data_IF_743926733194
#
_entry.id   IF_743926733194
#
_cell.length_a   1.000
_cell.length_b   1.000
_cell.length_c   1.000
_cell.angle_alpha   90.00
_cell.angle_beta   90.00
_cell.angle_gamma   90.00
#
_symmetry.space_group_name_H-M   'P 1'
#
loop_
_entity.id
_entity.type
_entity.pdbx_description
1 polymer ?
#
# COMPACT_ATOMS: atom_id res chain seq x y z
N UNK A 1 12.51 26.09 -15.66
CA UNK A 1 10.98 25.22 -15.05
C UNK A 1 10.92 24.73 -16.18
N UNK A 2 11.25 23.16 -16.89
CA UNK A 2 10.52 22.95 -18.53
C UNK A 2 9.40 22.57 -18.38
N UNK A 3 8.29 23.39 -19.11
CA UNK A 3 7.01 23.21 -19.67
C UNK A 3 7.19 21.92 -20.19
N UNK A 4 5.92 20.74 -19.92
CA UNK A 4 5.38 19.83 -20.58
C UNK A 4 5.36 20.42 -22.07
N UNK A 5 5.76 19.74 -23.00
CA UNK A 5 6.00 19.53 -24.59
C UNK A 5 4.07 19.55 -24.91
N UNK A 6 3.66 18.42 -24.03
CA UNK A 6 2.36 18.42 -24.31
C UNK A 6 1.15 19.07 -23.84
N UNK A 7 2.04 20.01 -22.88
CA UNK A 7 1.11 21.47 -22.95
C UNK A 7 1.22 22.64 -24.18
N UNK A 8 1.49 22.42 -25.26
CA UNK A 8 1.51 23.00 -26.59
C UNK A 8 0.73 22.23 -27.85
N UNK A 9 -0.21 21.18 -27.05
CA UNK A 9 -0.85 20.84 -28.38
C UNK A 9 -2.61 20.97 -27.93
N UNK A 10 -2.84 21.25 -29.30
CA UNK A 10 -4.54 21.69 -29.12
C UNK A 10 -5.59 21.58 -28.53
N UNK A 11 -5.47 20.37 -28.45
CA UNK A 11 -6.50 19.60 -27.89
C UNK A 11 -6.00 18.97 -25.82
N UNK A 12 -5.25 19.48 -25.62
CA UNK A 12 -4.18 18.87 -24.63
C UNK A 12 -4.86 19.77 -23.28
N UNK A 13 -5.66 19.38 -22.41
CA UNK A 13 -6.27 19.31 -21.15
C UNK A 13 -5.45 19.41 -20.25
N UNK A 14 -4.69 19.43 -19.19
CA UNK A 14 -3.58 19.16 -18.32
C UNK A 14 -4.63 18.66 -17.08
N UNK A 15 -5.86 18.75 -17.03
CA UNK A 15 -6.32 18.19 -15.88
C UNK A 15 -7.12 17.26 -16.34
N UNK A 16 -7.74 17.22 -17.65
CA UNK A 16 -8.56 15.87 -18.07
C UNK A 16 -7.53 14.81 -18.89
N UNK A 17 -6.33 15.13 -19.10
CA UNK A 17 -5.51 14.48 -19.83
C UNK A 17 -4.04 13.78 -19.11
N UNK A 18 -4.07 13.80 -18.05
CA UNK A 18 -3.32 13.52 -16.86
C UNK A 18 -3.92 12.71 -15.84
N UNK A 19 -4.41 11.44 -16.12
CA UNK A 19 -5.27 10.87 -14.84
C UNK A 19 -4.66 10.59 -13.92
N UNK A 20 -4.76 10.53 -12.33
CA UNK A 20 -4.20 10.62 -11.18
C UNK A 20 -3.42 9.51 -11.08
N UNK A 21 -1.87 9.61 -11.39
CA UNK A 21 -1.00 8.29 -11.23
C UNK A 21 -1.35 7.21 -9.74
N UNK A 22 -1.44 6.59 -10.48
CA UNK A 22 -1.74 5.04 -9.49
C UNK A 22 -0.59 4.81 -7.83
N UNK A 23 0.51 5.42 -8.91
CA UNK A 23 1.46 4.64 -7.76
C UNK A 23 1.68 6.02 -6.37
N UNK A 24 1.89 6.92 -6.95
CA UNK A 24 0.96 8.41 -5.85
C UNK A 24 0.37 8.55 -5.38
N UNK A 25 -1.10 8.28 -6.06
CA UNK A 25 -2.33 8.99 -5.45
C UNK A 25 -2.48 7.56 -4.27
N UNK A 26 -2.60 6.13 -5.20
CA UNK A 26 -3.26 5.26 -4.40
C UNK A 26 -2.37 4.27 -3.90
N UNK A 27 -1.15 4.03 -4.25
CA UNK A 27 -0.05 3.32 -3.19
C UNK A 27 0.80 4.33 -2.03
N UNK A 28 1.55 5.18 -2.32
CA UNK A 28 1.93 6.29 -1.23
C UNK A 28 1.01 6.88 -1.19
N UNK A 29 -0.46 7.43 -1.05
CA UNK A 29 -1.34 8.21 -0.87
C UNK A 29 -2.37 7.10 -0.19
N UNK A 30 -3.03 6.26 -0.33
CA UNK A 30 -4.31 5.36 1.10
C UNK A 30 -4.03 4.19 1.29
N UNK A 31 -2.82 3.48 0.35
CA UNK A 31 -2.47 2.23 1.13
C UNK A 31 -1.39 2.68 1.94
N UNK A 32 -0.61 3.69 1.98
CA UNK A 32 1.03 3.79 2.75
C UNK A 32 -0.36 4.37 4.16
N UNK A 33 -1.62 5.03 4.14
CA UNK A 33 -2.61 5.71 4.72
C UNK A 33 -2.69 4.55 6.00
N UNK A 34 -3.62 3.70 5.48
CA UNK A 34 -3.73 3.15 5.69
C UNK A 34 -2.84 1.95 6.82
N UNK A 35 -1.97 1.31 6.11
CA UNK A 35 -0.42 0.68 6.61
C UNK A 35 -0.32 1.39 7.50
N UNK A 36 0.10 2.55 8.17
CA UNK A 36 0.60 3.45 8.90
C UNK A 36 -0.43 3.33 10.27
N UNK A 37 -1.81 3.66 9.90
CA UNK A 37 -2.79 4.00 10.58
C UNK A 37 -2.86 2.29 11.61
N UNK A 38 -2.95 1.08 10.67
CA UNK A 38 -2.88 -0.08 11.06
C UNK A 38 -1.59 -0.57 12.44
N UNK A 39 -0.92 -0.18 12.24
CA UNK A 39 0.56 -0.59 12.72
C UNK A 39 1.02 0.74 14.19
N UNK A 40 0.17 1.71 13.68
CA UNK A 40 0.46 2.72 14.76
C UNK A 40 0.08 3.13 16.18
N UNK A 41 1.34 2.63 17.41
CA UNK A 41 0.43 2.36 18.62
C UNK A 41 -0.72 3.43 19.33
N UNK A 42 -0.72 4.49 18.75
CA UNK A 42 -1.68 5.38 19.05
C UNK A 42 -3.04 5.09 18.86
N UNK A 43 -3.28 3.84 17.76
CA UNK A 43 -4.21 3.21 17.38
C UNK A 43 -4.48 2.11 17.88
N UNK A 44 -3.69 1.49 19.31
CA UNK A 44 -3.61 0.06 19.71
C UNK A 44 -5.19 -0.31 20.37
N UNK A 45 -5.64 0.95 20.80
CA UNK A 45 -7.20 0.65 21.14
C UNK A 45 -8.43 0.06 20.28
N UNK A 46 -8.09 0.23 18.70
CA UNK A 46 -8.57 0.61 17.81
C UNK A 46 -8.96 -1.22 17.45
N UNK A 47 -10.17 -1.34 16.69
CA UNK A 47 -11.07 -2.66 16.51
C UNK A 47 -10.13 -3.26 14.95
N UNK A 48 -10.02 -2.06 14.37
CA UNK A 48 -9.24 -2.45 13.45
C UNK A 48 -7.36 -2.00 12.99
N UNK A 49 -6.82 -1.70 14.38
CA UNK A 49 -5.46 -2.20 14.58
C UNK A 49 -4.60 -3.12 14.28
N UNK A 50 -4.20 -3.66 14.00
CA UNK A 50 -2.48 -4.64 13.52
C UNK A 50 -1.86 -4.47 15.11
N UNK A 51 -1.63 -3.33 15.40
CA UNK A 51 -0.52 -3.55 16.77
C UNK A 51 -0.30 -5.08 17.87
N UNK A 52 -1.59 -5.66 18.09
CA UNK A 52 -1.75 -7.41 18.80
C UNK A 52 -1.15 -7.72 18.30
N UNK A 53 -1.31 -7.90 16.81
CA UNK A 53 -0.93 -8.97 15.81
C UNK A 53 0.38 -8.53 15.08
N UNK A 54 1.17 -7.60 15.25
CA UNK A 54 2.27 -6.94 14.24
C UNK A 54 3.26 -8.43 14.29
N UNK A 55 3.83 -8.95 14.73
CA UNK A 55 4.60 -10.28 14.79
C UNK A 55 4.15 -11.56 14.14
N UNK A 56 2.82 -11.55 14.17
CA UNK A 56 2.05 -12.69 13.08
C UNK A 56 1.57 -12.22 11.88
N UNK A 57 1.47 -10.57 11.85
CA UNK A 57 1.22 -9.96 10.49
C UNK A 57 2.58 -10.13 9.44
N UNK A 58 3.69 -9.56 10.99
CA UNK A 58 5.09 -9.56 9.83
C UNK A 58 5.98 -11.30 8.94
N UNK A 59 5.23 -12.00 10.39
CA UNK A 59 5.79 -13.39 9.78
C UNK A 59 5.32 -13.82 8.28
N UNK A 60 3.56 -13.55 8.56
CA UNK A 60 2.76 -13.88 6.98
C UNK A 60 3.68 -13.27 6.22
N UNK A 61 3.80 -11.84 6.03
CA UNK A 61 4.26 -11.02 5.23
C UNK A 61 5.61 -11.59 4.91
N UNK A 62 6.82 -11.91 5.86
CA UNK A 62 8.40 -12.17 5.21
C UNK A 62 7.77 -13.49 4.96
N UNK A 63 6.87 -14.40 5.01
CA UNK A 63 7.08 -15.84 4.34
C UNK A 63 6.83 -15.82 2.97
N UNK A 64 5.80 -14.48 2.79
CA UNK A 64 5.60 -14.94 1.39
C UNK A 64 6.90 -14.68 0.54
N UNK A 65 6.42 -16.13 -0.99
CA UNK A 65 7.75 -15.96 -2.04
C UNK A 65 6.79 -15.83 -3.21
N UNK A 66 6.95 -14.64 -3.64
CA UNK A 66 5.93 -13.60 -4.83
C UNK A 66 6.60 -14.78 -6.28
N UNK A 67 6.16 -14.84 -7.41
CA UNK A 67 6.55 -15.65 -8.48
C UNK A 67 7.45 -14.77 -9.09
N UNK A 68 8.02 -14.92 -10.10
CA UNK A 68 9.21 -14.44 -11.20
C UNK A 68 8.77 -13.08 -11.34
N UNK A 69 7.49 -12.81 -11.98
CA UNK A 69 7.16 -11.56 -12.34
C UNK A 69 7.10 -10.49 -11.28
N UNK A 70 7.22 -11.18 -9.84
CA UNK A 70 7.16 -9.92 -8.85
C UNK A 70 9.00 -9.69 -8.39
N UNK A 71 9.56 -8.83 -8.97
CA UNK A 71 10.84 -8.85 -8.92
C UNK A 71 11.31 -8.36 -7.51
N UNK A 72 10.30 -8.13 -6.31
CA UNK A 72 10.45 -7.86 -5.24
C UNK A 72 9.90 -8.60 -4.42
N UNK A 73 10.70 -9.44 -3.43
CA UNK A 73 10.17 -10.32 -1.80
C UNK A 73 9.79 -8.90 -0.48
N UNK A 74 8.84 -9.27 -0.58
CA UNK A 74 7.70 -8.71 0.75
C UNK A 74 8.83 -8.00 1.95
N UNK A 75 8.77 -6.84 2.12
CA UNK A 75 9.70 -6.56 3.45
C UNK A 75 8.87 -6.29 4.41
N UNK A 76 9.55 -6.66 5.34
CA UNK A 76 8.77 -6.94 7.07
C UNK A 76 7.87 -4.97 7.09
N UNK A 77 6.80 -5.19 8.05
CA UNK A 77 6.10 -4.15 8.09
C UNK A 77 6.62 -3.01 9.35
N UNK A 78 8.17 -3.67 9.78
CA UNK A 78 8.63 -2.81 10.77
C UNK A 78 9.16 -2.06 9.79
N UNK A 79 9.71 -2.04 8.67
CA UNK A 79 9.83 -1.19 8.05
C UNK A 79 9.20 -0.27 6.61
N UNK A 80 8.16 -0.60 7.38
CA UNK A 80 7.08 -0.05 6.42
C UNK A 80 7.50 1.66 5.57
N UNK A 81 8.02 2.13 6.51
CA UNK A 81 8.20 3.73 6.58
C UNK A 81 9.34 4.41 5.50
N UNK A 82 9.92 3.07 5.14
CA UNK A 82 11.32 2.65 4.09
C UNK A 82 10.77 2.27 2.67
N UNK A 83 9.33 1.92 2.96
CA UNK A 83 8.83 1.01 1.50
C UNK A 83 8.52 2.33 0.28
N UNK A 84 8.76 1.46 -0.96
CA UNK A 84 8.53 2.59 -2.06
C UNK A 84 7.59 2.54 -2.41
N UNK A 85 6.98 2.83 -3.58
CA UNK A 85 5.15 2.98 -3.76
C UNK A 85 5.07 1.63 -4.56
N UNK A 86 5.98 0.79 -5.17
CA UNK A 86 5.83 -0.55 -5.71
C UNK A 86 5.83 -1.60 -4.78
N UNK A 87 6.78 -1.07 -3.18
CA UNK A 87 5.90 -2.47 -2.22
C UNK A 87 4.18 -2.23 -1.76
N UNK A 88 4.04 -0.94 -1.61
CA UNK A 88 2.37 -0.57 -1.34
C UNK A 88 1.74 -1.21 -2.28
N UNK A 89 2.52 -1.00 -3.58
CA UNK A 89 1.06 -1.87 -4.77
C UNK A 89 1.02 -3.07 -4.65
N UNK A 90 2.48 -4.10 -4.33
CA UNK A 90 2.26 -5.52 -4.10
C UNK A 90 1.80 -5.59 -2.75
N UNK A 91 1.75 -5.23 -1.63
CA UNK A 91 1.25 -5.64 -0.54
C UNK A 91 -0.27 -5.07 -0.44
N UNK A 92 -1.08 -4.15 -1.28
CA UNK A 92 -2.43 -4.05 -1.89
C UNK A 92 -2.93 -5.67 -2.66
N UNK A 93 -2.17 -5.24 -4.16
CA UNK A 93 -2.65 -6.06 -4.92
C UNK A 93 -2.65 -7.53 -4.39
N UNK A 94 -1.86 -8.43 -3.78
CA UNK A 94 -1.54 -9.00 -4.06
C UNK A 94 -1.15 -10.16 -2.18
N UNK A 95 -0.40 -9.23 -1.02
CA UNK A 95 0.09 -9.55 0.27
C UNK A 95 -1.46 -9.69 1.01
N UNK A 96 -1.62 -8.02 0.92
CA UNK A 96 -2.78 -7.64 2.04
C UNK A 96 -4.03 -8.56 2.53
N UNK A 97 -4.74 -9.16 1.89
CA UNK A 97 -5.77 -9.92 1.94
C UNK A 97 -5.23 -11.08 2.56
N UNK A 98 -4.06 -11.78 2.64
CA UNK A 98 -3.97 -13.28 3.04
C UNK A 98 -3.30 -12.88 4.11
N UNK A 99 -2.47 -11.82 4.39
CA UNK A 99 -1.91 -11.63 5.84
C UNK A 99 -2.47 -11.25 6.84
N UNK A 100 -3.87 -10.26 6.38
CA UNK A 100 -4.47 -10.05 7.00
C UNK A 100 -6.08 -10.96 7.93
N UNK A 101 -5.96 -12.01 7.03
CA UNK A 101 -6.85 -13.01 7.35
C UNK A 101 -6.98 -13.33 8.66
N UNK A 102 -8.02 -13.61 9.55
CA UNK A 102 -8.44 -14.00 10.60
C UNK A 102 -7.61 -12.87 11.81
N UNK A 103 -7.05 -12.06 11.20
CA UNK A 103 -6.58 -10.74 11.94
C UNK A 103 -7.23 -9.79 12.64
N UNK A 104 -8.16 -9.00 11.68
CA UNK A 104 -9.37 -8.03 11.87
C UNK A 104 -10.90 -8.38 11.63
N UNK A 105 -11.24 -7.97 12.27
CA UNK A 105 -13.02 -8.37 12.09
C UNK A 105 -12.88 -8.29 10.39
N UNK A 106 -13.82 -9.34 10.05
CA UNK A 106 -14.32 -9.73 8.26
C UNK A 106 -15.31 -8.10 8.07
N UNK A 107 -15.40 -7.54 8.73
CA UNK A 107 -16.05 -5.84 8.06
C UNK A 107 -14.87 -4.70 7.86
N UNK A 108 -13.66 -4.51 8.22
CA UNK A 108 -12.46 -4.03 7.50
C UNK A 108 -11.64 -5.10 7.10
N UNK A 109 -11.77 -5.82 6.26
CA UNK A 109 -11.04 -6.70 5.33
C UNK A 109 -12.33 -6.77 4.25
N UNK A 110 -13.43 -6.75 4.31
CA UNK A 110 -14.55 -6.88 2.80
C UNK A 110 -15.03 -5.58 2.87
N UNK A 111 -14.71 -5.44 1.29
CA UNK A 111 -15.15 -4.28 0.31
C UNK A 111 -15.78 -4.53 0.03
#
# INVERSE_FOLDING_TARGET
MNACVAVLLPVFDVILSFPPEYLHSVAEGVVKQFVMAWCDSKNHKQTWSLCKYETRFDARLTDIQPPCEITRIPQSITKRSQWKASEYKNFLLYYSLICLDGLLPKKYVKH
#
